data_IF_840852946775
#
_entry.id   IF_840852946775
#
_cell.length_a   1.000
_cell.length_b   1.000
_cell.length_c   1.000
_cell.angle_alpha   90.00
_cell.angle_beta   90.00
_cell.angle_gamma   90.00
#
_symmetry.space_group_name_H-M   'P 1'
#
loop_
_entity.id
_entity.type
_entity.pdbx_description
1 polymer ?
#
# COMPACT_ATOMS: atom_id res chain seq x y z
N UNK A 1 -2.21 11.56 -1.47
CA UNK A 1 -3.50 10.74 -1.26
C UNK A 1 -4.18 10.79 0.24
N UNK A 2 -4.93 11.53 0.50
CA UNK A 2 -5.36 11.82 1.54
C UNK A 2 -6.84 10.80 2.17
N UNK A 3 -7.36 10.38 1.02
CA UNK A 3 -8.78 9.33 1.41
C UNK A 3 -8.74 8.15 0.40
N UNK A 4 -9.31 7.47 -0.17
CA UNK A 4 -9.66 6.25 -0.72
C UNK A 4 -9.42 6.16 -1.95
N UNK A 5 -9.77 7.42 -2.93
CA UNK A 5 -10.14 8.01 -4.41
C UNK A 5 -8.63 8.26 -4.69
N UNK A 6 -8.03 8.81 -3.96
CA UNK A 6 -6.62 9.56 -3.80
C UNK A 6 -5.74 8.14 -4.30
N UNK A 7 -5.45 6.98 -3.00
CA UNK A 7 -5.23 5.95 -3.07
C UNK A 7 -5.10 4.93 -4.23
N UNK A 8 -6.66 4.77 -4.55
CA UNK A 8 -7.16 3.94 -6.09
C UNK A 8 -6.40 4.89 -7.28
N UNK A 9 -6.51 5.84 -6.98
CA UNK A 9 -5.92 6.96 -8.51
C UNK A 9 -4.97 6.71 -8.92
N UNK A 10 -4.25 6.97 -7.72
CA UNK A 10 -2.27 6.47 -7.91
C UNK A 10 -2.03 5.46 -8.14
N UNK A 11 -2.75 4.08 -7.15
CA UNK A 11 -1.96 2.51 -7.94
C UNK A 11 -2.67 2.48 -9.21
N UNK A 12 -3.91 2.74 -9.50
CA UNK A 12 -4.44 2.43 -10.69
C UNK A 12 -3.23 3.34 -12.29
N UNK A 13 -3.02 4.30 -11.84
CA UNK A 13 -1.84 5.35 -12.53
C UNK A 13 -0.27 4.34 -12.24
N UNK A 14 0.23 3.71 -11.30
CA UNK A 14 1.58 3.87 -11.25
C UNK A 14 1.22 2.22 -11.50
N UNK A 15 0.46 1.22 -11.21
CA UNK A 15 0.36 -0.31 -12.05
C UNK A 15 -0.12 -0.28 -13.39
N UNK A 16 -1.03 0.77 -13.78
CA UNK A 16 -1.94 0.49 -15.15
C UNK A 16 -2.50 -0.24 -14.72
N UNK A 17 -3.73 -0.58 -13.69
CA UNK A 17 -4.54 -1.08 -13.97
C UNK A 17 -5.65 -1.08 -15.05
N UNK A 18 -6.35 -1.61 -15.70
CA UNK A 18 -7.32 -1.59 -16.39
C UNK A 18 -8.63 -0.56 -16.62
N UNK A 19 -9.06 -0.01 -17.64
CA UNK A 19 -9.56 1.42 -17.85
C UNK A 19 -11.01 1.39 -17.46
N UNK A 20 -11.62 0.16 -17.35
CA UNK A 20 -12.73 -0.15 -16.36
C UNK A 20 -12.68 -0.66 -15.11
N UNK A 21 -11.74 -0.24 -14.04
CA UNK A 21 -11.32 -0.52 -12.88
C UNK A 21 -12.56 0.55 -11.92
N UNK A 22 -13.00 -0.50 -10.75
CA UNK A 22 -14.22 0.12 -10.36
C UNK A 22 -13.74 1.34 -8.78
N UNK A 23 -12.82 1.48 -8.92
CA UNK A 23 -13.09 2.58 -7.95
C UNK A 23 -13.38 2.22 -6.70
N UNK A 24 -13.27 0.92 -6.48
CA UNK A 24 -13.94 0.10 -4.98
C UNK A 24 -12.88 -0.30 -4.50
N UNK A 25 -12.88 -0.97 -2.76
CA UNK A 25 -12.19 -2.48 -2.16
C UNK A 25 -11.88 -3.16 -2.98
N UNK A 26 -12.94 -3.68 -3.77
CA UNK A 26 -13.54 -5.22 -4.50
C UNK A 26 -12.45 -5.31 -5.42
N UNK A 27 -12.51 -3.89 -6.12
CA UNK A 27 -11.74 -3.84 -7.56
C UNK A 27 -10.47 -3.36 -7.58
N UNK A 28 -10.12 -3.07 -6.18
CA UNK A 28 -8.59 -2.99 -5.95
C UNK A 28 -7.85 -4.30 -5.55
N UNK A 29 -8.54 -5.12 -4.35
CA UNK A 29 -7.89 -6.42 -4.32
C UNK A 29 -8.15 -7.52 -5.48
N UNK A 30 -8.86 -6.91 -6.50
CA UNK A 30 -8.80 -7.75 -7.76
C UNK A 30 -7.32 -7.61 -8.71
N UNK A 31 -7.46 -6.04 -8.71
CA UNK A 31 -6.50 -5.37 -9.63
C UNK A 31 -5.06 -5.89 -8.81
N UNK A 32 -4.92 -5.71 -7.58
CA UNK A 32 -3.45 -6.21 -6.33
C UNK A 32 -3.26 -7.41 -6.62
N UNK A 33 -3.94 -8.32 -6.56
CA UNK A 33 -3.75 -10.07 -6.79
C UNK A 33 -3.32 -10.39 -8.15
N UNK A 34 -3.33 -9.45 -9.27
CA UNK A 34 -3.11 -9.84 -10.55
C UNK A 34 -2.11 -8.57 -11.33
N UNK A 35 -1.11 -8.66 -10.34
CA UNK A 35 0.07 -7.50 -10.83
C UNK A 35 0.97 -8.74 -10.95
N UNK A 36 1.46 -8.29 -12.60
CA UNK A 36 2.59 -9.13 -13.39
C UNK A 36 3.82 -8.77 -12.98
N UNK A 37 4.82 -9.75 -13.22
CA UNK A 37 6.53 -9.13 -12.57
C UNK A 37 7.46 -9.29 -11.55
N UNK A 38 8.25 -9.21 -11.42
CA UNK A 38 9.13 -9.62 -10.20
C UNK A 38 10.29 -8.93 -10.14
N UNK A 39 10.99 -7.91 -8.63
CA UNK A 39 10.32 -8.08 -7.41
C UNK A 39 8.66 -6.65 -7.68
N UNK A 40 7.51 -6.79 -6.86
CA UNK A 40 6.76 -5.83 -7.41
C UNK A 40 7.21 -5.09 -5.96
N UNK A 41 7.52 -3.62 -5.98
CA UNK A 41 7.86 -2.59 -5.34
C UNK A 41 7.04 -1.26 -5.67
N UNK A 42 6.42 -0.77 -4.54
CA UNK A 42 5.02 0.28 -4.31
C UNK A 42 6.25 0.71 -3.52
N UNK A 43 6.34 2.20 -3.96
CA UNK A 43 6.89 3.58 -3.54
C UNK A 43 5.41 4.27 -2.84
N UNK A 44 5.62 4.52 -1.27
CA UNK A 44 4.60 5.81 -1.46
C UNK A 44 4.94 6.70 -0.84
N UNK A 45 5.24 8.00 -1.65
CA UNK A 45 5.33 9.32 -1.00
C UNK A 45 4.57 9.78 -0.24
N UNK A 46 4.94 11.01 0.11
CA UNK A 46 4.26 11.46 1.34
C UNK A 46 3.69 10.85 1.83
N UNK A 47 3.69 9.39 2.81
CA UNK A 47 3.37 8.69 3.83
C UNK A 47 2.40 9.12 4.57
N UNK A 48 2.92 10.57 5.48
CA UNK A 48 2.27 11.32 6.42
C UNK A 48 0.65 11.43 5.95
N UNK A 49 0.54 11.87 4.65
CA UNK A 49 -0.68 12.48 3.88
C UNK A 49 -1.45 11.01 3.58
N UNK A 50 -1.23 9.88 3.90
CA UNK A 50 -1.85 8.56 3.10
C UNK A 50 -2.76 8.95 4.25
N UNK A 51 -4.57 8.38 3.65
CA UNK A 51 -5.47 8.54 4.21
C UNK A 51 -6.08 9.21 5.66
N UNK A 52 -4.98 10.65 5.40
CA UNK A 52 -5.86 11.47 6.40
C UNK A 52 -6.66 12.13 6.44
N UNK A 53 -7.42 12.00 5.89
CA UNK A 53 -9.00 12.27 5.66
C UNK A 53 -9.53 11.09 5.77
N UNK A 54 -10.02 9.99 5.78
CA UNK A 54 -10.47 8.80 5.99
C UNK A 54 -9.35 7.80 6.80
N UNK A 55 -8.93 8.64 8.25
CA UNK A 55 -7.57 7.34 9.48
C UNK A 55 -8.36 5.79 9.25
N UNK A 56 -9.68 5.74 9.68
CA UNK A 56 -9.88 4.54 9.54
C UNK A 56 -9.92 3.36 8.47
N UNK A 57 -9.78 3.85 7.06
CA UNK A 57 -9.04 3.19 6.01
C UNK A 57 -8.43 2.43 6.50
N UNK A 58 -7.21 3.34 7.21
CA UNK A 58 -5.79 2.91 7.26
C UNK A 58 -5.94 1.35 7.85
N UNK A 59 -6.23 0.51 8.52
CA UNK A 59 -6.40 -0.43 9.22
C UNK A 59 -6.74 -1.63 7.41
N UNK A 60 -7.51 -1.03 7.09
CA UNK A 60 -8.21 -1.98 6.09
C UNK A 60 -7.07 -1.92 4.92
N UNK A 61 -6.68 -1.10 4.68
CA UNK A 61 -5.10 -0.75 3.37
C UNK A 61 -3.73 -1.48 3.83
N UNK A 62 -3.91 -1.20 5.53
CA UNK A 62 -2.42 -1.79 5.71
C UNK A 62 -2.81 -3.41 6.16
N UNK A 63 -4.09 -3.93 6.11
CA UNK A 63 -4.24 -5.70 6.60
C UNK A 63 -3.97 -5.68 4.47
N UNK A 64 -4.68 -5.45 3.76
CA UNK A 64 -4.16 -5.48 2.62
C UNK A 64 -3.25 -5.80 1.62
N UNK A 65 -2.41 -5.01 2.39
CA UNK A 65 -1.10 -4.81 1.73
C UNK A 65 0.08 -6.13 2.55
N UNK A 66 -0.39 -6.58 3.75
CA UNK A 66 -0.17 -7.64 4.29
C UNK A 66 -0.64 -8.75 3.49
N UNK A 67 -2.07 -9.13 3.50
CA UNK A 67 -2.41 -10.14 2.84
C UNK A 67 -1.93 -10.23 1.07
N UNK A 68 -1.70 -9.26 0.64
CA UNK A 68 -0.91 -9.21 -0.87
C UNK A 68 0.60 -10.30 -0.78
N UNK A 69 1.13 -9.23 0.28
CA UNK A 69 2.59 -9.61 0.18
C UNK A 69 2.27 -11.51 0.80
N UNK A 70 1.71 -11.80 1.31
CA UNK A 70 1.43 -13.25 1.90
C UNK A 70 1.21 -14.24 0.47
N UNK A 71 0.28 -14.03 -0.06
CA UNK A 71 -0.08 -13.94 -1.33
C UNK A 71 0.60 -14.52 -2.88
N UNK A 72 1.69 -13.08 -2.89
CA UNK A 72 2.60 -13.50 -3.91
C UNK A 72 3.47 -14.13 -3.23
N UNK A 73 4.03 -14.18 -2.01
CA UNK A 73 4.98 -15.03 -1.78
C UNK A 73 4.82 -16.63 -1.81
N UNK A 74 3.21 -16.79 -1.99
CA UNK A 74 2.60 -18.54 -1.55
C UNK A 74 3.07 -18.75 -3.12
N UNK A 75 3.09 -18.25 -4.26
CA UNK A 75 3.29 -18.21 -5.78
C UNK A 75 4.19 -19.58 -5.88
N UNK A 76 4.30 -20.09 -6.88
CA UNK A 76 5.72 -20.43 -7.45
C UNK A 76 5.94 -20.23 -9.12
N UNK A 77 6.79 -19.83 -9.35
CA UNK A 77 8.11 -19.23 -8.33
C UNK A 77 7.47 -18.14 -7.25
N UNK A 78 8.09 -18.12 -6.20
CA UNK A 78 7.77 -16.81 -5.10
C UNK A 78 7.53 -15.69 -5.69
N UNK A 79 6.91 -14.95 -5.98
CA UNK A 79 7.30 -13.00 -6.13
C UNK A 79 7.03 -12.14 -4.91
N UNK A 80 8.32 -11.64 -4.64
CA UNK A 80 8.23 -10.75 -3.98
C UNK A 80 7.51 -9.04 -3.86
N UNK A 81 7.00 -8.95 -3.20
CA UNK A 81 6.03 -7.80 -2.77
C UNK A 81 6.00 -6.97 -1.85
N UNK A 82 6.71 -5.70 -1.82
CA UNK A 82 6.93 -4.73 -0.41
C UNK A 82 6.28 -3.37 -0.86
N UNK A 83 6.03 -2.58 0.70
CA UNK A 83 5.36 -1.43 0.00
C UNK A 83 6.73 -0.36 0.84
N UNK A 84 7.24 0.85 0.31
CA UNK A 84 7.95 1.46 1.15
C UNK A 84 7.72 2.66 1.39
N UNK A 85 7.57 3.13 2.40
CA UNK A 85 6.81 4.33 3.04
C UNK A 85 7.71 5.47 3.15
N UNK A 86 7.66 6.48 2.55
CA UNK A 86 8.64 7.77 2.02
C UNK A 86 8.45 8.70 2.76
N UNK A 87 8.39 9.43 3.67
CA UNK A 87 7.97 10.91 4.19
C UNK A 87 9.45 11.38 4.95
N UNK A 88 9.34 13.02 5.07
CA UNK A 88 10.44 13.70 5.77
C UNK A 88 10.80 13.21 6.71
N UNK A 89 12.11 13.52 7.02
CA UNK A 89 12.66 13.01 8.31
C UNK A 89 12.00 13.28 9.94
N UNK A 90 11.78 14.07 10.15
CA UNK A 90 11.06 14.79 11.19
C UNK A 90 9.38 14.21 11.24
N UNK A 91 9.09 13.38 10.19
CA UNK A 91 7.52 13.07 10.16
C UNK A 91 7.81 11.71 10.53
N UNK A 92 8.81 10.55 10.33
CA UNK A 92 8.61 9.10 9.63
C UNK A 92 8.56 8.67 11.28
N UNK A 93 8.30 8.95 12.37
CA UNK A 93 7.97 8.80 13.96
C UNK A 93 6.36 8.21 13.80
N UNK A 94 6.15 9.70 12.99
CA UNK A 94 4.75 9.91 12.93
C UNK A 94 3.89 8.85 12.03
N UNK A 95 4.53 8.72 10.94
CA UNK A 95 4.27 7.54 10.09
C UNK A 95 4.09 6.08 10.78
N UNK A 96 5.55 5.48 11.13
CA UNK A 96 5.57 4.67 11.93
C UNK A 96 5.01 4.44 12.89
N UNK A 97 4.10 5.14 14.33
CA UNK A 97 2.96 5.59 14.80
C UNK A 97 1.95 5.02 14.34
N UNK A 98 1.51 5.86 13.07
CA UNK A 98 -0.06 6.41 12.40
C UNK A 98 -0.31 3.94 12.17
N UNK A 99 1.47 3.57 11.65
CA UNK A 99 1.00 1.77 10.86
C UNK A 99 0.74 1.15 12.64
N UNK A 100 1.73 1.26 13.39
CA UNK A 100 1.84 0.48 14.58
C UNK A 100 0.03 0.26 15.43
N UNK A 101 -0.53 1.49 15.23
CA UNK A 101 -1.79 2.15 15.25
C UNK A 101 -3.17 1.41 14.92
N UNK A 102 -2.46 0.55 13.17
CA UNK A 102 -3.64 -0.31 12.70
C UNK A 102 -2.86 -2.03 12.68
N UNK A 103 -1.90 -2.42 13.95
CA UNK A 103 -1.18 -3.60 13.93
C UNK A 103 -0.22 -3.79 13.34
N UNK A 104 -0.03 -2.82 12.63
CA UNK A 104 1.57 -3.36 11.32
C UNK A 104 2.95 -2.71 11.81
N UNK A 105 3.47 -3.30 12.04
CA UNK A 105 4.96 -2.78 12.13
C UNK A 105 5.97 -2.34 11.36
N UNK A 106 6.00 -1.26 11.21
CA UNK A 106 7.05 -0.81 10.10
C UNK A 106 8.59 -0.98 9.96
N UNK A 107 9.15 -1.46 9.22
CA UNK A 107 10.97 -1.69 9.38
C UNK A 107 11.02 0.30 8.68
N UNK A 108 12.11 0.40 9.96
CA UNK A 108 12.85 1.49 9.23
C UNK A 108 14.22 1.22 8.74
N UNK A 109 14.72 1.64 7.37
CA UNK A 109 15.18 1.71 6.60
C UNK A 109 16.12 3.06 7.07
N UNK A 110 17.29 2.84 6.94
CA UNK A 110 18.48 3.40 6.86
C UNK A 110 18.97 4.34 8.09
N UNK A 111 18.74 3.47 9.51
CA UNK A 111 19.44 4.00 10.67
C UNK A 111 21.12 3.59 10.81
#
# INVERSE_FOLDING_TARGET
MTDLAGVYSQFATAWAFPDYFGRNKDAFDDCMRDLAGSPLITEITDAQRLLLDEPRQLRWFAAALEFYAHSYRAQEPAVRFAVVLSAPADLRATVARRWRAVDVEPILLGD
#
